data_IF_314948280074
#
_entry.id   IF_314948280074
#
_cell.length_a   1.000
_cell.length_b   1.000
_cell.length_c   1.000
_cell.angle_alpha   90.00
_cell.angle_beta   90.00
_cell.angle_gamma   90.00
#
_symmetry.space_group_name_H-M   'P 1'
#
loop_
_entity.id
_entity.type
_entity.pdbx_description
1 polymer ?
#
# COMPACT_ATOMS: atom_id res chain seq x y z
N UNK A 1 14.89 -6.25 16.55
CA UNK A 1 14.06 -5.25 16.35
C UNK A 1 12.94 -5.71 15.53
N UNK A 2 11.56 -5.60 16.05
CA UNK A 2 10.70 -6.17 15.85
C UNK A 2 10.89 -6.18 14.28
N UNK A 3 10.30 -7.41 14.04
CA UNK A 3 10.34 -7.62 12.03
C UNK A 3 8.90 -7.55 11.43
N UNK A 4 8.11 -6.47 11.49
CA UNK A 4 7.02 -6.21 10.77
C UNK A 4 7.21 -6.69 9.08
N UNK A 5 6.78 -7.68 8.55
CA UNK A 5 6.34 -8.06 7.75
C UNK A 5 5.07 -7.38 7.30
N UNK A 6 5.42 -6.61 6.38
CA UNK A 6 4.02 -6.07 5.42
C UNK A 6 4.32 -7.03 4.14
N UNK A 7 2.50 -7.13 3.97
CA UNK A 7 2.70 -8.02 2.68
C UNK A 7 3.36 -7.35 1.61
N UNK A 8 3.75 -7.94 0.47
CA UNK A 8 4.56 -7.16 -0.58
C UNK A 8 3.64 -6.40 -1.83
N UNK A 9 2.57 -5.27 -1.15
CA UNK A 9 1.49 -5.03 -2.06
C UNK A 9 2.11 -4.68 -3.34
N UNK A 10 3.05 -4.14 -3.72
CA UNK A 10 3.75 -4.06 -5.01
C UNK A 10 3.70 -5.10 -5.80
N UNK A 11 4.14 -6.03 -5.11
CA UNK A 11 4.22 -7.64 -5.90
C UNK A 11 3.14 -8.63 -6.16
N UNK A 12 2.00 -8.24 -5.57
CA UNK A 12 0.72 -8.63 -5.48
C UNK A 12 -0.20 -8.19 -6.74
N UNK A 13 0.19 -6.97 -6.93
CA UNK A 13 -0.67 -6.44 -8.28
C UNK A 13 0.20 -7.13 -9.62
N UNK A 14 1.52 -7.36 -9.37
CA UNK A 14 2.21 -8.39 -11.22
C UNK A 14 1.61 -9.35 -10.95
N UNK A 15 1.29 -10.35 -9.36
CA UNK A 15 0.98 -11.82 -9.40
C UNK A 15 -0.34 -12.02 -10.19
N UNK A 16 -1.06 -10.96 -9.99
CA UNK A 16 -2.70 -10.75 -10.24
C UNK A 16 -2.87 -10.54 -11.88
N UNK A 17 -2.48 -9.71 -12.07
CA UNK A 17 -2.66 -8.53 -13.57
C UNK A 17 -1.57 -8.86 -14.41
N UNK A 18 -0.27 -9.70 -14.39
CA UNK A 18 0.83 -9.92 -15.19
C UNK A 18 0.49 -11.86 -15.01
N UNK A 19 0.71 -12.04 -14.58
CA UNK A 19 1.12 -13.61 -14.10
C UNK A 19 -0.40 -14.18 -14.36
N UNK A 20 -1.27 -14.04 -13.32
CA UNK A 20 -2.41 -14.96 -13.38
C UNK A 20 -3.21 -14.66 -15.12
N UNK A 21 -3.82 -14.03 -15.95
CA UNK A 21 -4.08 -14.07 -16.61
C UNK A 21 -3.37 -14.96 -17.63
N UNK A 22 -1.75 -15.38 -17.53
CA UNK A 22 -1.00 -16.10 -18.43
C UNK A 22 -0.36 -17.18 -18.49
N UNK A 23 -0.89 -17.57 -17.20
CA UNK A 23 -0.83 -19.14 -16.36
C UNK A 23 -1.65 -18.85 -15.24
N UNK A 24 -1.71 -20.57 -14.89
CA UNK A 24 -2.67 -21.11 -13.90
C UNK A 24 -2.47 -20.58 -12.60
N UNK A 25 -3.42 -19.70 -11.24
CA UNK A 25 -2.97 -20.02 -10.78
C UNK A 25 -2.32 -20.65 -9.45
N UNK A 26 -1.91 -22.03 -9.60
CA UNK A 26 -1.05 -22.99 -9.26
C UNK A 26 0.55 -22.61 -9.27
N UNK A 27 0.22 -22.21 -10.52
CA UNK A 27 1.60 -21.76 -11.74
C UNK A 27 2.23 -20.84 -11.31
N UNK A 28 1.32 -19.62 -10.75
CA UNK A 28 1.77 -18.18 -10.40
C UNK A 28 2.36 -18.50 -8.86
N UNK A 29 1.65 -19.19 -8.05
CA UNK A 29 1.81 -19.42 -6.61
C UNK A 29 3.39 -20.20 -6.84
N UNK A 30 3.82 -20.81 -7.68
CA UNK A 30 5.11 -21.93 -7.74
C UNK A 30 6.38 -21.12 -8.33
N UNK A 31 5.45 -19.93 -9.03
CA UNK A 31 6.55 -18.68 -9.41
C UNK A 31 7.15 -17.73 -8.22
N UNK A 32 5.83 -17.14 -7.48
CA UNK A 32 5.85 -16.42 -6.22
C UNK A 32 7.06 -17.46 -4.96
N UNK A 33 6.79 -18.85 -5.16
CA UNK A 33 7.91 -19.46 -4.13
C UNK A 33 9.17 -19.52 -4.42
N UNK A 34 9.34 -19.59 -5.95
CA UNK A 34 10.86 -19.67 -6.75
C UNK A 34 11.57 -18.32 -6.27
N UNK A 35 10.64 -17.49 -6.79
CA UNK A 35 11.05 -15.80 -6.37
C UNK A 35 11.63 -15.42 -4.70
N UNK A 36 10.54 -15.72 -3.96
CA UNK A 36 11.05 -15.95 -2.38
C UNK A 36 12.14 -16.87 -1.77
N UNK A 37 12.66 -18.17 -2.70
CA UNK A 37 13.99 -18.66 -2.73
C UNK A 37 15.12 -18.21 -3.27
N UNK A 38 14.98 -17.92 -4.50
CA UNK A 38 15.97 -16.72 -4.90
C UNK A 38 16.20 -15.36 -4.25
N UNK A 39 15.25 -14.59 -3.79
CA UNK A 39 15.58 -13.54 -2.81
C UNK A 39 16.24 -14.05 -1.18
N UNK A 40 16.05 -15.40 -1.01
CA UNK A 40 16.33 -15.43 0.62
C UNK A 40 18.07 -16.24 -0.08
N UNK A 41 18.29 -16.76 -1.19
CA UNK A 41 19.65 -16.86 -1.69
C UNK A 41 20.40 -15.77 -1.66
N UNK A 42 19.86 -14.53 -2.40
CA UNK A 42 20.18 -13.22 -2.05
C UNK A 42 20.44 -12.73 -1.37
N UNK A 43 19.49 -13.01 -0.15
CA UNK A 43 20.41 -12.59 1.58
C UNK A 43 20.95 -12.76 2.23
N UNK A 44 20.94 -14.65 1.93
CA UNK A 44 22.36 -15.39 2.63
C UNK A 44 23.62 -15.16 2.04
N UNK A 45 23.52 -14.58 0.82
CA UNK A 45 24.82 -14.33 0.18
C UNK A 45 25.65 -12.60 0.65
N UNK A 46 25.00 -12.08 1.44
CA UNK A 46 24.87 -10.47 2.11
C UNK A 46 24.88 -9.59 0.68
N UNK A 47 24.47 -9.69 -0.67
CA UNK A 47 24.52 -9.23 -2.07
C UNK A 47 23.38 -7.91 -1.18
N UNK A 48 22.16 -8.44 -0.55
CA UNK A 48 21.48 -7.15 -0.71
C UNK A 48 21.93 -5.96 0.13
N UNK A 49 22.88 -6.24 1.48
CA UNK A 49 23.72 -5.06 1.85
C UNK A 49 24.24 -4.29 1.09
N UNK A 50 25.13 -5.00 0.30
CA UNK A 50 26.24 -4.08 -0.99
C UNK A 50 25.25 -3.34 -1.90
N UNK A 51 24.09 -4.05 -2.84
CA UNK A 51 23.52 -2.94 -3.32
C UNK A 51 22.77 -2.13 -2.41
N UNK A 52 22.21 -2.14 -1.18
CA UNK A 52 21.97 -1.20 -0.47
C UNK A 52 22.51 0.23 -0.07
N UNK A 53 24.18 -0.61 -0.21
CA UNK A 53 25.10 0.58 0.25
C UNK A 53 25.29 1.50 -0.96
N UNK A 54 24.85 0.63 -2.26
CA UNK A 54 25.16 1.68 -3.43
C UNK A 54 24.01 2.66 -3.71
N UNK A 55 22.64 2.53 -3.01
CA UNK A 55 21.49 3.34 -3.06
C UNK A 55 22.15 4.52 -2.14
N UNK A 56 21.94 5.71 -2.77
CA UNK A 56 21.94 7.10 -2.16
C UNK A 56 21.17 7.07 -1.61
N UNK A 57 21.29 7.72 -0.35
CA UNK A 57 20.54 8.35 0.82
C UNK A 57 19.46 9.25 0.60
N UNK A 58 19.21 9.79 -0.53
CA UNK A 58 17.77 10.84 -1.28
C UNK A 58 17.05 9.91 -1.42
N UNK A 59 17.83 8.78 -2.22
CA UNK A 59 16.67 7.83 -3.00
C UNK A 59 15.97 6.91 -2.34
N UNK A 60 16.97 6.33 -1.24
CA UNK A 60 16.17 5.61 0.10
C UNK A 60 15.38 6.05 1.02
N UNK A 61 15.22 7.70 1.24
CA UNK A 61 14.50 8.70 1.65
C UNK A 61 13.22 8.76 0.58
N UNK A 62 13.17 8.46 -0.80
CA UNK A 62 12.10 8.67 -1.53
C UNK A 62 11.27 7.50 -1.66
N UNK A 63 11.96 6.56 -1.64
CA UNK A 63 11.03 4.86 -1.70
C UNK A 63 10.55 5.04 -0.27
N UNK A 64 11.01 5.20 0.90
CA UNK A 64 9.82 5.56 1.78
C UNK A 64 8.93 6.22 2.02
N UNK A 65 8.94 7.50 1.16
CA UNK A 65 7.71 8.41 1.42
C UNK A 65 7.15 8.10 0.44
N UNK A 66 7.68 7.58 -1.18
CA UNK A 66 6.74 6.79 -2.31
C UNK A 66 5.59 5.67 -1.38
N UNK A 67 6.48 4.66 -1.28
CA UNK A 67 5.11 3.44 0.13
C UNK A 67 4.64 4.34 0.92
N UNK A 68 4.63 5.35 1.54
CA UNK A 68 3.62 5.82 2.47
C UNK A 68 2.55 6.44 1.70
N UNK A 69 2.57 6.89 0.29
CA UNK A 69 1.48 8.17 -0.36
C UNK A 69 1.13 6.90 -0.91
N UNK A 70 1.98 5.48 -1.48
CA UNK A 70 1.07 4.93 -2.32
C UNK A 70 -0.14 4.40 -1.11
N UNK A 71 0.22 4.02 0.03
CA UNK A 71 -0.89 3.46 0.79
C UNK A 71 -1.83 4.53 1.39
N UNK A 72 -0.95 5.75 1.69
CA UNK A 72 -2.74 6.64 1.59
C UNK A 72 -3.37 6.63 0.93
N UNK A 73 -3.08 6.86 -0.50
CA UNK A 73 -3.69 6.61 -1.82
C UNK A 73 -4.94 5.17 -1.88
N UNK A 74 -4.16 4.27 -1.77
CA UNK A 74 -5.27 3.06 -1.10
C UNK A 74 -6.45 3.53 -0.29
N UNK A 75 -5.96 4.06 0.57
CA UNK A 75 -6.87 3.83 2.00
C UNK A 75 -7.69 5.00 1.44
N UNK A 76 -7.10 6.15 0.84
CA UNK A 76 -8.09 7.06 0.40
C UNK A 76 -9.27 6.83 -0.75
N UNK A 77 -8.92 5.71 -1.32
CA UNK A 77 -9.59 4.92 -2.35
C UNK A 77 -10.70 3.86 -1.59
N UNK A 78 -10.05 3.34 -0.78
CA UNK A 78 -11.45 2.17 0.00
C UNK A 78 -11.62 3.03 0.78
N UNK A 79 -11.69 4.40 1.43
CA UNK A 79 -12.65 5.04 2.15
C UNK A 79 -13.49 6.03 1.23
N UNK A 80 -13.82 5.93 -0.30
CA UNK A 80 -14.78 6.33 -0.96
C UNK A 80 -14.19 8.00 -0.61
N UNK A 81 -13.59 8.46 -0.49
CA UNK A 81 -13.17 10.02 -0.21
C UNK A 81 -12.75 10.45 -1.65
N UNK A 82 -12.12 9.31 -2.63
CA UNK A 82 -11.23 9.11 -4.23
C UNK A 82 -12.08 7.93 -4.58
N UNK A 83 -12.97 8.51 -5.78
CA UNK A 83 -13.58 7.49 -6.71
C UNK A 83 -13.08 6.97 -7.46
N UNK A 84 -12.97 5.63 -7.82
CA UNK A 84 -12.67 5.44 -9.55
C UNK A 84 -13.85 5.95 -10.83
N UNK A 85 -13.53 7.02 -11.34
CA UNK A 85 -14.88 7.42 -12.67
C UNK A 85 -14.92 5.60 -13.20
N UNK A 86 -16.26 5.59 -13.45
CA UNK A 86 -16.68 4.72 -14.54
C UNK A 86 -17.31 5.33 -15.69
N UNK A 87 -16.19 6.49 -16.37
CA UNK A 87 -16.93 6.73 -17.42
C UNK A 87 -15.73 6.65 -18.74
N UNK A 88 -15.99 6.09 -20.05
CA UNK A 88 -15.57 6.84 -20.91
C UNK A 88 -14.12 6.66 -21.40
N UNK A 89 -13.33 6.78 -20.62
CA UNK A 89 -11.90 7.08 -20.79
C UNK A 89 -10.98 5.12 -20.64
N UNK A 90 -11.44 3.91 -20.07
CA UNK A 90 -10.48 3.30 -19.72
C UNK A 90 -9.52 3.79 -18.96
N UNK A 91 -9.40 4.66 -17.96
CA UNK A 91 -8.23 4.71 -17.06
C UNK A 91 -8.46 4.33 -15.49
N UNK A 92 -7.35 3.62 -14.74
CA UNK A 92 -7.37 3.47 -13.58
C UNK A 92 -7.17 4.16 -12.73
N UNK A 93 -7.23 5.25 -12.61
CA UNK A 93 -6.42 6.50 -12.15
C UNK A 93 -7.62 7.18 -10.81
N UNK A 94 -8.04 6.96 -9.53
CA UNK A 94 -8.43 7.84 -9.30
C UNK A 94 -8.69 8.78 -8.84
N UNK A 95 -8.75 9.59 -9.32
CA UNK A 95 -8.56 11.37 -9.28
C UNK A 95 -10.00 12.43 -9.13
N UNK A 96 -11.07 11.49 -8.48
CA UNK A 96 -12.66 12.43 -8.37
C UNK A 96 -12.87 12.66 -7.37
N UNK A 97 -13.27 13.61 -6.17
CA UNK A 97 -13.95 14.13 -5.39
C UNK A 97 -15.30 13.12 -5.47
N UNK A 98 -15.15 12.31 -4.36
CA UNK A 98 -16.49 11.29 -4.19
C UNK A 98 -17.18 10.40 -5.71
N UNK A 99 -18.03 9.92 -5.31
CA UNK A 99 -18.66 8.92 -6.33
C UNK A 99 -19.11 9.68 -7.42
N UNK A 100 -19.59 10.90 -7.30
CA UNK A 100 -20.63 11.90 -8.41
C UNK A 100 -19.54 13.33 -8.69
N UNK A 101 -19.10 13.37 -7.89
CA UNK A 101 -18.16 14.70 -7.70
C UNK A 101 -18.46 16.17 -6.15
N UNK A 102 -19.55 14.98 -5.43
CA UNK A 102 -19.88 15.12 -4.22
C UNK A 102 -19.60 14.13 -3.02
N UNK A 103 -18.74 14.38 -1.99
CA UNK A 103 -18.51 13.53 -0.60
C UNK A 103 -19.76 13.45 0.21
N UNK A 104 -20.72 12.60 -0.64
CA UNK A 104 -21.85 11.94 -0.01
C UNK A 104 -22.01 10.20 0.14
N UNK A 105 -21.48 10.38 1.40
CA UNK A 105 -21.55 8.72 2.17
C UNK A 105 -20.93 8.31 3.19
N UNK A 106 -21.61 7.39 4.15
CA UNK A 106 -21.49 7.37 5.39
C UNK A 106 -19.80 6.96 5.37
N UNK A 107 -19.28 6.16 4.59
CA UNK A 107 -18.05 5.74 4.82
C UNK A 107 -17.22 7.24 4.74
N UNK A 108 -17.08 7.99 3.76
CA UNK A 108 -16.29 9.06 3.86
C UNK A 108 -16.51 10.21 4.95
N UNK A 109 -17.60 10.14 5.75
CA UNK A 109 -17.73 10.82 7.02
C UNK A 109 -16.82 10.04 8.05
N UNK A 110 -17.05 8.69 8.61
CA UNK A 110 -16.25 7.34 9.12
C UNK A 110 -14.81 7.65 8.83
N UNK A 111 -14.32 7.96 7.40
CA UNK A 111 -13.06 8.17 7.07
C UNK A 111 -12.32 9.13 8.00
N UNK A 112 -13.80 10.60 7.79
CA UNK A 112 -12.61 12.11 7.75
C UNK A 112 -12.56 12.06 9.76
N UNK A 113 -14.06 11.60 10.17
CA UNK A 113 -13.74 11.51 12.11
C UNK A 113 -12.65 10.56 12.56
N UNK A 114 -12.15 8.88 11.61
CA UNK A 114 -11.23 8.33 12.00
C UNK A 114 -10.08 8.86 11.72
N UNK A 115 -9.72 9.36 10.90
CA UNK A 115 -8.52 10.51 10.52
C UNK A 115 -8.41 11.24 11.33
N UNK A 116 -9.25 12.72 11.47
CA UNK A 116 -9.09 13.46 12.28
C UNK A 116 -8.90 12.93 13.66
N UNK A 117 -9.58 11.71 14.51
CA UNK A 117 -8.75 10.98 16.06
C UNK A 117 -7.62 10.19 15.86
N UNK A 118 -7.46 9.86 14.69
CA UNK A 118 -6.52 9.58 14.45
C UNK A 118 -5.08 10.39 14.69
N UNK A 119 -5.02 11.61 14.30
CA UNK A 119 -4.58 12.99 13.55
C UNK A 119 -4.79 13.66 15.50
N UNK A 120 -5.48 13.56 16.14
CA UNK A 120 -5.50 14.14 17.17
C UNK A 120 -5.07 13.15 18.50
N UNK A 121 -5.32 12.23 18.44
CA UNK A 121 -4.21 10.97 19.41
C UNK A 121 -2.65 11.21 18.66
N UNK A 122 -2.32 11.30 17.83
CA UNK A 122 -1.34 11.14 17.53
C UNK A 122 -0.35 12.58 18.50
N UNK A 123 -1.27 13.86 18.10
CA UNK A 123 -0.84 14.77 18.34
C UNK A 123 -0.78 15.32 19.90
N UNK A 124 -1.75 14.62 20.50
CA UNK A 124 -1.70 13.90 22.00
C UNK A 124 -0.48 12.47 22.18
N UNK A 125 0.09 12.45 21.81
CA UNK A 125 1.45 11.52 22.12
C UNK A 125 0.13 10.09 22.61
N UNK A 126 -0.67 9.84 22.41
CA UNK A 126 -1.36 8.66 23.52
C UNK A 126 -0.70 7.52 22.52
N UNK A 127 0.05 6.53 23.24
CA UNK A 127 -0.30 5.22 23.04
C UNK A 127 -0.96 4.06 22.49
N UNK A 128 -0.93 4.05 21.33
CA UNK A 128 -1.58 3.10 21.08
C UNK A 128 -2.69 3.75 19.87
N UNK A 129 -2.14 5.11 19.70
CA UNK A 129 -3.70 6.08 18.88
C UNK A 129 -3.92 5.68 17.64
N UNK A 130 -3.31 4.87 17.22
CA UNK A 130 -4.01 4.16 15.44
C UNK A 130 -4.53 2.95 15.88
N UNK A 131 -4.59 2.35 16.88
CA UNK A 131 -5.52 1.14 17.39
C UNK A 131 -6.39 1.65 17.79
N UNK A 132 -6.40 2.48 18.59
CA UNK A 132 -7.67 3.54 19.50
C UNK A 132 -8.77 3.86 18.21
N UNK A 133 -8.07 4.91 17.18
CA UNK A 133 -9.00 5.32 16.58
C UNK A 133 -9.52 4.56 15.07
N UNK A 134 -8.86 2.89 15.01
CA UNK A 134 -9.55 2.21 15.02
C UNK A 134 -10.67 1.52 15.35
N UNK A 135 -10.92 1.35 16.56
CA UNK A 135 -12.17 0.69 17.41
C UNK A 135 -12.94 1.63 17.28
N UNK A 136 -13.10 2.72 17.25
CA UNK A 136 -13.49 4.02 17.32
C UNK A 136 -14.64 4.21 16.48
#
# INVERSE_FOLDING_TARGET
VPIALAAGLGVNTVVALQLAPRMTWPDAMGMVVLAGLVVMLLVATGLRERVMSAVPNGLRKGISIGIGLFVLLVGLVDSGFVSRIPDVAQTTVPLQLGGDGHLNGWPVLVFVLGALLTVALLVRKVSGAILISIVA
#
